data_IF_681524400758
#
_entry.id   IF_681524400758
#
_cell.length_a   1.000
_cell.length_b   1.000
_cell.length_c   1.000
_cell.angle_alpha   90.00
_cell.angle_beta   90.00
_cell.angle_gamma   90.00
#
_symmetry.space_group_name_H-M   'P 1'
#
loop_
_entity.id
_entity.type
_entity.pdbx_description
1 polymer ?
#
# COMPACT_ATOMS: atom_id res chain seq x y z
N UNK A 1 33.02 -17.47 29.64
CA UNK A 1 32.58 -16.34 28.48
C UNK A 1 31.10 -17.36 28.42
N UNK A 2 30.34 -17.40 28.85
CA UNK A 2 28.61 -17.42 28.39
C UNK A 2 28.08 -16.45 27.70
N UNK A 3 27.85 -16.72 26.44
CA UNK A 3 27.29 -16.03 25.46
C UNK A 3 26.06 -15.55 26.23
N UNK A 4 25.42 -14.44 26.59
CA UNK A 4 24.11 -13.88 26.81
C UNK A 4 23.40 -13.93 25.55
N UNK A 5 22.28 -15.06 25.53
CA UNK A 5 21.49 -14.55 24.20
C UNK A 5 20.72 -13.76 24.81
N UNK A 6 20.60 -12.61 24.04
CA UNK A 6 19.84 -11.54 24.13
C UNK A 6 18.34 -11.97 23.72
N UNK A 7 17.77 -12.24 24.36
CA UNK A 7 16.27 -12.72 24.20
C UNK A 7 15.52 -11.11 23.32
N UNK A 8 15.12 -11.13 22.24
CA UNK A 8 14.61 -9.71 21.81
C UNK A 8 13.32 -9.93 22.44
N UNK A 9 13.13 -8.49 22.45
CA UNK A 9 11.83 -8.04 23.08
C UNK A 9 10.63 -9.13 22.42
N UNK A 10 9.34 -9.13 22.60
CA UNK A 10 8.70 -10.26 21.76
C UNK A 10 8.15 -8.81 20.53
N UNK A 11 7.89 -7.84 20.53
CA UNK A 11 7.21 -6.90 19.17
C UNK A 11 8.77 -6.91 18.44
N UNK A 12 10.04 -7.09 18.74
CA UNK A 12 11.12 -6.80 17.83
C UNK A 12 11.33 -8.81 16.80
N UNK A 13 10.64 -9.41 17.46
CA UNK A 13 10.97 -10.84 16.99
C UNK A 13 9.23 -10.48 16.02
N UNK A 14 8.38 -9.93 16.32
CA UNK A 14 7.23 -9.90 15.38
C UNK A 14 7.36 -9.05 14.78
N UNK A 15 8.30 -8.08 14.45
CA UNK A 15 8.60 -7.29 13.58
C UNK A 15 9.53 -7.77 12.18
N UNK A 16 10.84 -8.96 12.89
CA UNK A 16 11.40 -9.61 11.67
C UNK A 16 10.47 -10.36 11.24
N UNK A 17 9.37 -11.27 11.98
CA UNK A 17 8.93 -12.15 11.26
C UNK A 17 7.79 -12.03 10.52
N UNK A 18 7.30 -10.49 10.65
CA UNK A 18 6.64 -9.50 9.56
C UNK A 18 7.77 -9.38 8.73
N UNK A 19 8.55 -8.79 8.39
CA UNK A 19 9.57 -8.52 7.35
C UNK A 19 10.38 -9.57 6.56
N UNK A 20 10.47 -10.81 7.27
CA UNK A 20 11.00 -11.84 6.36
C UNK A 20 10.27 -12.37 5.76
N UNK A 21 8.85 -12.55 6.20
CA UNK A 21 7.58 -13.20 5.80
C UNK A 21 6.97 -12.47 4.56
N UNK A 22 7.36 -11.28 4.80
CA UNK A 22 6.71 -10.35 3.32
C UNK A 22 5.39 -10.31 3.05
N UNK A 23 4.80 -9.89 2.39
CA UNK A 23 3.20 -9.63 2.02
C UNK A 23 2.98 -10.87 1.28
N UNK A 24 3.85 -11.83 0.33
CA UNK A 24 3.31 -13.23 -0.33
C UNK A 24 3.39 -13.94 1.00
N UNK A 25 4.78 -13.77 1.84
CA UNK A 25 3.96 -15.13 2.87
C UNK A 25 3.38 -14.88 3.89
N UNK A 26 2.96 -13.86 4.05
CA UNK A 26 1.91 -13.57 5.22
C UNK A 26 0.31 -13.69 4.30
N UNK A 27 0.19 -13.30 3.10
CA UNK A 27 -1.24 -13.30 2.86
C UNK A 27 -1.39 -14.14 1.24
N UNK A 28 -0.44 -14.56 0.60
CA UNK A 28 -0.55 -15.37 -0.63
C UNK A 28 -0.09 -17.03 -0.66
N UNK A 29 0.51 -17.59 0.57
CA UNK A 29 0.88 -18.64 0.47
C UNK A 29 -0.17 -19.61 0.79
N UNK A 30 -1.14 -19.25 0.59
CA UNK A 30 -2.76 -20.01 0.74
C UNK A 30 -2.90 -20.70 2.26
N UNK A 31 -2.87 -22.32 2.52
CA UNK A 31 -2.99 -22.67 3.85
C UNK A 31 -2.01 -22.23 4.61
N UNK A 32 -1.16 -21.81 4.40
CA UNK A 32 0.49 -21.78 5.17
C UNK A 32 0.85 -20.22 5.11
N UNK A 33 -0.66 -19.39 5.20
CA UNK A 33 0.08 -18.22 5.54
C UNK A 33 0.18 -17.91 6.59
N UNK A 34 1.28 -17.16 6.87
CA UNK A 34 1.92 -16.67 8.18
C UNK A 34 1.03 -16.05 9.20
N UNK A 35 0.10 -15.20 8.61
CA UNK A 35 -0.61 -14.15 9.37
C UNK A 35 -1.01 -15.03 10.70
N UNK A 36 -1.84 -16.59 10.54
CA UNK A 36 -2.51 -16.95 11.65
C UNK A 36 -1.12 -17.02 12.57
N UNK A 37 0.03 -17.42 12.39
CA UNK A 37 1.10 -17.65 13.41
C UNK A 37 1.90 -16.42 13.90
N UNK A 38 1.85 -15.11 13.72
CA UNK A 38 2.13 -14.12 13.91
C UNK A 38 1.07 -13.21 14.73
N UNK A 39 -0.11 -13.71 14.52
CA UNK A 39 -1.95 -13.23 15.28
C UNK A 39 -1.74 -13.93 16.55
N UNK A 40 -1.35 -15.08 16.68
CA UNK A 40 -1.40 -16.57 17.96
C UNK A 40 -3.15 -15.86 18.63
N UNK A 41 -4.28 -16.05 17.95
CA UNK A 41 -5.00 -15.87 18.24
C UNK A 41 -5.85 -14.68 19.24
N UNK A 42 -4.51 -13.91 18.26
CA UNK A 42 -5.30 -12.32 19.36
C UNK A 42 -3.62 -11.60 20.36
N UNK A 43 -2.93 -12.61 21.14
CA UNK A 43 -2.20 -12.55 21.74
C UNK A 43 -0.71 -11.51 21.15
N UNK A 44 -0.70 -11.46 19.57
CA UNK A 44 -0.55 -10.17 19.64
C UNK A 44 -0.67 -9.00 19.24
N UNK A 45 -1.99 -8.54 19.55
CA UNK A 45 -2.68 -7.73 18.83
C UNK A 45 -1.56 -6.35 19.66
N UNK A 46 -1.57 -5.99 20.32
CA UNK A 46 -1.00 -4.81 21.13
C UNK A 46 0.52 -4.28 20.23
N UNK A 47 1.46 -5.46 20.48
CA UNK A 47 2.67 -5.47 19.31
C UNK A 47 2.41 -5.12 18.02
N UNK A 48 1.20 -5.57 17.13
CA UNK A 48 1.08 -5.44 16.28
C UNK A 48 0.29 -3.46 15.85
N UNK A 49 -0.42 -3.22 16.82
CA UNK A 49 -0.62 -1.92 16.76
C UNK A 49 0.05 -1.41 17.48
N UNK A 50 0.94 -1.53 18.08
CA UNK A 50 2.15 -0.44 18.43
C UNK A 50 3.63 -0.22 17.14
N UNK A 51 3.89 -1.44 16.58
CA UNK A 51 4.18 -1.64 15.26
C UNK A 51 3.59 -0.45 13.95
N UNK A 52 2.60 -0.29 14.04
CA UNK A 52 1.57 0.19 12.86
C UNK A 52 2.03 1.86 13.60
N UNK A 53 1.84 2.10 14.43
CA UNK A 53 2.29 3.48 14.85
C UNK A 53 3.10 4.51 14.76
N UNK A 54 4.23 3.33 15.34
CA UNK A 54 5.58 3.75 15.45
C UNK A 54 6.30 3.99 14.29
N UNK A 55 7.15 5.10 14.22
CA UNK A 55 7.99 5.75 13.42
C UNK A 55 9.01 4.82 13.25
N UNK A 56 9.63 4.06 14.28
CA UNK A 56 10.66 3.37 14.57
C UNK A 56 10.95 1.70 13.23
N UNK A 57 9.74 1.78 13.31
CA UNK A 57 9.63 0.39 12.10
C UNK A 57 9.93 0.49 10.54
N UNK A 58 10.04 -0.60 9.87
CA UNK A 58 9.80 0.11 8.27
C UNK A 58 8.58 0.54 7.81
N UNK A 59 8.15 0.99 6.95
CA UNK A 59 6.83 1.49 6.31
C UNK A 59 6.36 0.17 5.78
N UNK A 60 6.90 -0.59 5.48
CA UNK A 60 6.49 -2.26 5.02
C UNK A 60 6.56 -3.42 6.03
N UNK A 61 6.85 -3.05 7.58
CA UNK A 61 6.28 -3.30 8.75
C UNK A 61 5.58 -3.07 9.22
N UNK A 62 5.23 -2.28 9.09
CA UNK A 62 3.65 -1.14 9.55
C UNK A 62 3.12 -1.71 8.86
N UNK A 63 2.97 -1.56 7.33
CA UNK A 63 2.07 -1.96 6.53
C UNK A 63 1.22 -3.66 6.47
N UNK A 64 2.53 -4.52 7.01
CA UNK A 64 2.09 -6.00 7.09
C UNK A 64 1.29 -6.03 8.48
N UNK A 65 1.94 -5.48 9.67
CA UNK A 65 1.51 -5.73 10.54
C UNK A 65 -0.42 -4.59 10.52
N UNK A 66 -0.36 -3.68 9.66
CA UNK A 66 -2.07 -3.31 9.42
C UNK A 66 -2.84 -3.75 8.24
N UNK A 67 -2.29 -4.78 7.77
CA UNK A 67 -2.62 -6.17 6.86
C UNK A 67 -3.33 -7.04 7.87
N UNK A 68 -2.71 -7.66 8.38
CA UNK A 68 -3.05 -8.75 9.94
C UNK A 68 -3.86 -8.08 10.51
N UNK A 69 -4.16 -6.65 11.23
CA UNK A 69 -5.19 -5.92 12.24
C UNK A 69 -6.41 -5.88 11.01
N UNK A 70 -6.16 -5.82 9.70
CA UNK A 70 -7.25 -5.55 8.52
C UNK A 70 -8.25 -7.09 8.64
N UNK A 71 -7.27 -8.13 8.70
CA UNK A 71 -7.79 -9.31 8.90
C UNK A 71 -8.67 -9.84 9.76
N UNK A 72 -8.01 -9.78 11.11
CA UNK A 72 -8.30 -10.27 12.33
C UNK A 72 -8.94 -9.30 13.31
N UNK A 73 -9.27 -8.30 12.97
CA UNK A 73 -9.75 -7.16 13.99
C UNK A 73 -11.28 -6.39 13.03
N UNK A 74 -12.29 -6.66 13.75
CA UNK A 74 -13.82 -6.09 13.06
C UNK A 74 -13.75 -4.66 12.79
N UNK A 75 -13.64 -4.03 13.49
CA UNK A 75 -13.17 -2.68 13.44
C UNK A 75 -12.57 -1.87 13.49
N UNK A 76 -11.63 -2.25 12.54
CA UNK A 76 -9.98 -1.98 12.42
C UNK A 76 -10.42 -1.04 11.20
N UNK A 77 -9.66 0.34 10.42
CA UNK A 77 -8.75 0.74 11.92
C UNK A 77 -9.75 1.79 12.86
N UNK A 78 -9.28 1.97 14.05
CA UNK A 78 -9.44 3.75 14.49
C UNK A 78 -9.82 4.47 13.27
N UNK A 79 -10.80 5.31 14.35
CA UNK A 79 -10.83 6.39 13.28
C UNK A 79 -9.16 8.08 13.26
N UNK A 80 -8.64 7.38 14.91
CA UNK A 80 -7.48 8.39 15.05
C UNK A 80 -6.17 7.82 14.15
N UNK A 81 -6.33 6.80 13.94
CA UNK A 81 -5.20 6.68 12.93
C UNK A 81 -5.18 6.46 11.51
N UNK A 82 -6.28 7.50 11.17
CA UNK A 82 -6.25 7.48 9.63
C UNK A 82 -5.33 8.09 8.85
N UNK A 83 -5.39 8.99 9.58
CA UNK A 83 -3.63 9.54 9.37
C UNK A 83 -2.20 8.90 8.80
N UNK A 84 -2.52 8.22 10.12
CA UNK A 84 -0.98 7.30 10.06
C UNK A 84 -1.11 6.48 9.37
N UNK A 85 -2.29 5.80 9.19
CA UNK A 85 -2.81 4.63 7.99
C UNK A 85 -2.13 5.42 6.17
N UNK A 86 -2.71 6.65 6.24
CA UNK A 86 -2.93 7.38 5.10
C UNK A 86 -1.22 7.19 4.57
N UNK A 87 -0.23 7.94 5.58
CA UNK A 87 0.89 7.62 5.15
C UNK A 87 1.92 6.34 5.19
N UNK A 88 1.09 5.34 5.53
CA UNK A 88 1.66 4.02 5.83
C UNK A 88 1.52 3.42 4.27
N UNK A 89 -0.01 3.60 3.69
CA UNK A 89 -0.15 3.28 1.87
C UNK A 89 0.32 3.87 1.60
N UNK A 90 0.76 4.94 1.59
CA UNK A 90 1.11 6.32 0.90
C UNK A 90 2.51 5.45 0.38
N UNK A 91 3.10 5.43 1.30
CA UNK A 91 4.54 4.50 1.33
C UNK A 91 4.82 3.65 0.94
N UNK A 92 3.57 2.59 1.27
CA UNK A 92 3.57 1.15 0.42
C UNK A 92 3.72 1.33 -0.73
N UNK A 93 2.88 2.15 -1.43
CA UNK A 93 2.65 2.41 -2.62
C UNK A 93 3.98 2.69 -3.43
N UNK A 94 5.04 3.77 -2.90
CA UNK A 94 6.12 4.11 -3.23
C UNK A 94 7.10 3.23 -3.23
N UNK A 95 6.92 2.34 -1.98
CA UNK A 95 8.35 0.95 -2.94
C UNK A 95 7.58 0.20 -3.47
N UNK A 96 6.87 -0.49 -3.87
CA UNK A 96 5.93 -1.16 -4.84
C UNK A 96 6.57 -0.93 -6.15
N UNK A 97 7.37 0.05 -6.17
CA UNK A 97 8.02 0.72 -7.61
C UNK A 97 9.42 0.21 -7.77
N UNK A 98 10.02 -0.20 -5.90
CA UNK A 98 11.48 -0.07 -5.84
C UNK A 98 11.85 -1.08 -6.45
N UNK A 99 13.16 -1.23 -7.63
CA UNK A 99 13.82 -1.94 -8.43
C UNK A 99 14.82 -3.36 -6.97
N UNK A 100 14.66 -3.10 -6.04
CA UNK A 100 15.46 -3.83 -5.34
C UNK A 100 14.36 -5.47 -4.72
N UNK A 101 14.93 -6.17 -5.57
CA UNK A 101 15.29 -7.32 -5.95
C UNK A 101 14.17 -8.52 -5.20
N UNK A 102 13.34 -8.16 -4.31
CA UNK A 102 12.58 -8.97 -3.32
C UNK A 102 11.04 -7.40 -3.57
N UNK A 103 10.33 -7.84 -4.56
CA UNK A 103 9.12 -7.27 -4.75
C UNK A 103 8.40 -8.08 -3.69
N UNK A 104 8.58 -7.36 -2.32
CA UNK A 104 7.77 -7.34 -0.94
C UNK A 104 6.31 -7.23 -1.45
N UNK A 105 5.60 -6.10 -2.36
CA UNK A 105 4.29 -6.03 -2.69
C UNK A 105 4.77 -5.92 -4.20
N UNK A 106 3.17 -6.26 -4.92
CA UNK A 106 3.25 -6.16 -6.61
C UNK A 106 1.96 -5.10 -7.18
N UNK A 107 1.48 -4.86 -7.90
CA UNK A 107 0.85 -4.30 -8.82
C UNK A 107 -0.98 -4.58 -8.82
N UNK A 108 -0.48 -5.96 -8.14
CA UNK A 108 -1.77 -7.15 -7.93
C UNK A 108 -2.77 -6.63 -6.62
N UNK A 109 -1.43 -6.43 -5.82
CA UNK A 109 -2.06 -5.43 -4.11
C UNK A 109 -3.07 -4.09 -4.62
N UNK A 110 -2.77 -3.63 -5.44
CA UNK A 110 -3.13 -2.50 -5.92
C UNK A 110 -4.31 -2.33 -6.72
N UNK A 111 -4.96 -3.45 -7.70
CA UNK A 111 -5.36 -4.05 -8.32
C UNK A 111 -5.81 -3.29 -9.64
N UNK A 112 -6.26 -3.35 -10.68
CA UNK A 112 -5.86 -3.27 -12.20
C UNK A 112 -6.62 -1.93 -12.34
N UNK A 113 -5.93 -0.77 -11.66
CA UNK A 113 -6.11 0.61 -12.26
C UNK A 113 -6.24 0.80 -13.42
N UNK A 114 -7.24 1.95 -13.51
CA UNK A 114 -7.74 2.56 -14.61
C UNK A 114 -8.67 1.40 -15.54
N UNK A 115 -8.16 -0.09 -16.04
CA UNK A 115 -8.62 -0.91 -16.57
C UNK A 115 -10.31 -1.31 -15.98
N UNK A 116 -10.30 -1.30 -15.17
CA UNK A 116 -11.17 -2.13 -14.05
C UNK A 116 -12.64 -0.96 -14.02
N UNK A 117 -12.04 0.16 -14.04
CA UNK A 117 -12.98 1.53 -13.74
C UNK A 117 -13.71 1.55 -15.49
N UNK A 118 -13.39 1.42 -16.80
CA UNK A 118 -13.92 1.13 -17.78
C UNK A 118 -14.95 0.35 -17.63
N UNK A 119 -14.67 -0.90 -17.02
CA UNK A 119 -15.81 -2.16 -16.68
C UNK A 119 -16.85 -2.09 -16.00
N UNK A 120 -16.56 -0.84 -15.78
CA UNK A 120 -18.04 -0.64 -14.32
C UNK A 120 -17.79 -1.32 -13.31
N UNK A 121 -16.12 -1.97 -13.02
CA UNK A 121 -15.76 -2.36 -11.96
C UNK A 121 -15.04 -2.11 -10.80
N UNK A 122 -15.02 -1.68 -9.52
CA UNK A 122 -14.53 -0.82 -8.83
C UNK A 122 -13.88 -2.51 -8.01
N UNK A 123 -12.38 -2.56 -8.82
CA UNK A 123 -11.64 -3.14 -7.97
C UNK A 123 -10.16 -2.18 -7.93
N UNK A 124 -9.71 -2.48 -6.23
CA UNK A 124 -8.50 -1.87 -6.10
C UNK A 124 -7.85 -2.45 -5.54
N UNK A 125 -7.88 -3.84 -5.84
CA UNK A 125 -7.20 -4.58 -4.58
C UNK A 125 -7.50 -4.47 -3.46
N UNK A 126 -6.78 -5.56 -2.51
CA UNK A 126 -6.42 -5.59 -1.14
C UNK A 126 -6.39 -4.42 -0.68
N UNK A 127 -5.07 -3.62 -1.01
CA UNK A 127 -4.15 -2.42 -0.44
C UNK A 127 -5.06 -1.28 -0.81
N UNK A 128 -5.09 -0.76 -2.46
CA UNK A 128 -5.37 0.08 -2.78
C UNK A 128 -7.25 0.44 -1.94
N UNK A 129 -7.56 -0.65 -2.06
CA UNK A 129 -9.25 -0.79 -0.97
C UNK A 129 -8.99 0.33 0.55
N UNK A 130 -7.99 -0.44 0.87
CA UNK A 130 -7.34 0.21 2.55
C UNK A 130 -6.55 1.37 2.30
N UNK A 131 -6.47 1.52 1.43
CA UNK A 131 -5.57 3.57 1.15
C UNK A 131 -7.05 3.97 0.82
N UNK A 132 -8.09 3.75 0.13
CA UNK A 132 -8.96 4.54 -0.50
C UNK A 132 -10.05 4.70 0.89
N UNK A 133 -10.03 3.96 1.85
CA UNK A 133 -11.04 4.13 3.17
C UNK A 133 -10.13 5.05 4.08
N UNK A 134 -9.04 5.55 4.38
CA UNK A 134 -8.33 6.00 4.45
C UNK A 134 -8.86 7.86 4.53
N UNK A 135 -9.54 7.48 2.88
CA UNK A 135 -9.84 8.96 2.51
C UNK A 135 -9.03 9.93 2.44
N UNK A 136 -9.71 11.42 2.85
CA UNK A 136 -8.80 12.33 2.48
C UNK A 136 -7.47 12.69 2.98
N UNK A 137 -7.24 12.06 4.40
CA UNK A 137 -6.15 12.31 5.04
C UNK A 137 -4.89 11.56 4.37
N UNK A 138 -5.20 10.48 2.87
CA UNK A 138 -4.08 10.65 2.00
C UNK A 138 -3.90 11.23 0.92
N UNK A 139 -4.70 12.47 0.46
CA UNK A 139 -4.26 13.06 -0.65
C UNK A 139 -2.75 13.71 0.17
N UNK A 140 -2.45 14.47 0.91
CA UNK A 140 -0.96 15.57 1.57
C UNK A 140 -0.02 14.13 0.78
N UNK A 141 -0.26 13.17 1.03
CA UNK A 141 0.58 12.03 0.94
C UNK A 141 1.22 11.68 -0.54
N UNK A 142 -0.24 11.06 -1.11
CA UNK A 142 0.11 10.79 -2.54
C UNK A 142 0.25 11.61 -3.23
N UNK A 143 -0.30 12.73 -2.99
CA UNK A 143 0.60 14.38 -3.66
C UNK A 143 2.43 14.48 -4.27
N UNK A 144 3.22 13.84 -2.88
CA UNK A 144 3.95 13.67 -2.71
C UNK A 144 4.60 12.42 -4.11
N UNK A 145 3.86 11.55 -4.28
CA UNK A 145 4.10 10.64 -5.29
C UNK A 145 3.56 10.88 -6.74
N UNK A 146 2.92 12.28 -7.04
CA UNK A 146 2.73 12.72 -8.43
C UNK A 146 3.99 12.68 -9.38
N UNK A 147 5.12 12.95 -9.17
CA UNK A 147 6.68 13.07 -9.63
C UNK A 147 7.30 11.51 -9.44
N UNK A 148 7.11 10.53 -8.76
CA UNK A 148 7.79 9.59 -8.54
C UNK A 148 6.99 8.52 -9.92
N UNK A 149 8.59 8.37 -10.74
CA UNK A 149 8.27 7.83 -12.35
C UNK A 149 8.80 5.95 -12.54
N UNK A 150 8.74 5.30 -10.49
CA UNK A 150 9.25 3.85 -11.18
C UNK A 150 8.05 3.36 -10.66
N UNK A 151 8.33 2.16 -11.88
CA UNK A 151 7.11 1.16 -12.46
C UNK A 151 6.95 -0.07 -11.91
N UNK A 152 5.56 0.02 -11.26
CA UNK A 152 4.70 -0.76 -10.82
C UNK A 152 4.67 -2.11 -11.49
N UNK A 153 4.92 -3.74 -10.99
CA UNK A 153 5.02 -4.90 -11.40
C UNK A 153 3.96 -5.21 -11.26
N UNK A 154 3.28 -6.34 -12.19
CA UNK A 154 2.53 -6.94 -11.76
C UNK A 154 2.88 -8.42 -12.36
N UNK A 155 2.72 -9.07 -11.36
CA UNK A 155 2.53 -11.09 -11.56
C UNK A 155 1.54 -11.88 -11.90
N UNK A 156 1.32 -12.66 -12.63
CA UNK A 156 0.50 -13.78 -13.18
C UNK A 156 0.62 -13.63 -14.72
N UNK A 157 -0.85 -13.47 -15.05
CA UNK A 157 -1.30 -14.21 -16.14
C UNK A 157 -1.40 -13.53 -17.16
N UNK A 158 -2.93 -12.59 -17.42
CA UNK A 158 -3.23 -11.63 -18.44
C UNK A 158 -3.28 -10.58 -17.30
N UNK A 159 -3.92 -9.86 -16.60
CA UNK A 159 -3.68 -8.97 -15.73
C UNK A 159 -1.84 -8.74 -15.64
N UNK A 160 -1.22 -9.39 -15.68
CA UNK A 160 0.48 -9.28 -15.56
C UNK A 160 0.72 -8.83 -16.63
N UNK A 161 0.52 -9.36 -17.92
CA UNK A 161 0.86 -8.99 -19.31
C UNK A 161 0.05 -7.40 -20.13
N UNK A 162 -0.98 -7.33 -19.51
CA UNK A 162 -1.88 -6.01 -19.48
C UNK A 162 -1.30 -4.79 -18.87
N UNK A 163 -0.72 -5.46 -17.52
CA UNK A 163 -0.16 -4.37 -16.69
C UNK A 163 1.31 -4.01 -17.08
N UNK A 164 1.80 -5.25 -17.21
CA UNK A 164 3.28 -4.82 -17.37
C UNK A 164 3.27 -3.98 -18.89
N UNK A 165 2.19 -4.51 -19.80
CA UNK A 165 2.48 -3.52 -21.45
C UNK A 165 1.93 -2.18 -21.22
N UNK A 166 1.43 -2.10 -19.99
CA UNK A 166 0.64 -0.55 -20.07
C UNK A 166 1.86 -0.16 -18.81
N UNK A 167 3.03 -0.53 -18.07
CA UNK A 167 3.93 0.33 -17.54
C UNK A 167 3.00 1.39 -16.58
N UNK A 168 2.47 1.10 -15.82
CA UNK A 168 2.01 1.61 -15.03
C UNK A 168 3.12 2.31 -13.83
N UNK A 169 3.30 3.70 -13.78
CA UNK A 169 4.14 3.85 -12.28
C UNK A 169 3.77 4.46 -11.30
N UNK A 170 4.21 4.81 -10.44
CA UNK A 170 3.49 4.99 -8.65
C UNK A 170 2.97 6.38 -9.10
N UNK A 171 3.43 7.43 -9.56
CA UNK A 171 3.05 8.80 -9.96
C UNK A 171 1.52 8.43 -10.80
N UNK A 172 1.22 8.00 -11.68
CA UNK A 172 -0.08 6.74 -12.26
C UNK A 172 -0.85 6.22 -11.88
N UNK A 173 0.00 5.57 -10.40
CA UNK A 173 -1.23 5.18 -9.04
C UNK A 173 -1.59 6.38 -7.77
N UNK A 174 -0.92 7.09 -7.59
CA UNK A 174 -1.14 7.47 -6.63
C UNK A 174 -2.43 9.13 -7.79
N UNK A 175 -2.47 9.32 -8.68
CA UNK A 175 -3.14 9.96 -9.62
C UNK A 175 -4.23 9.24 -9.49
N UNK A 176 -4.35 8.15 -9.86
CA UNK A 176 -5.75 7.06 -9.79
C UNK A 176 -6.18 7.21 -8.08
N UNK A 177 -5.52 7.07 -7.19
CA UNK A 177 -5.79 6.81 -5.97
C UNK A 177 -6.43 8.24 -5.43
N UNK A 178 -5.76 9.36 -5.82
CA UNK A 178 -6.25 10.32 -5.46
C UNK A 178 -7.38 10.52 -6.07
N UNK A 179 -7.49 10.30 -7.28
CA UNK A 179 -8.70 10.89 -8.13
C UNK A 179 -10.42 10.25 -7.35
N UNK A 180 -9.99 8.68 -7.30
CA UNK A 180 -11.10 8.24 -6.13
C UNK A 180 -11.14 9.10 -4.84
N UNK A 181 -10.74 9.41 -4.11
CA UNK A 181 -10.58 9.59 -3.06
C UNK A 181 -10.89 11.51 -2.71
N UNK A 182 -10.71 12.40 -3.82
CA UNK A 182 -10.79 13.33 -4.17
C UNK A 182 -12.25 13.59 -4.91
N UNK A 183 -12.72 11.97 -5.48
CA UNK A 183 -13.67 12.71 -6.75
C UNK A 183 -13.67 13.50 -7.70
N UNK A 184 -12.22 13.71 -8.61
CA UNK A 184 -11.80 14.14 -9.31
C UNK A 184 -11.63 13.33 -10.38
N UNK A 185 -12.32 13.25 -11.58
CA UNK A 185 -12.49 12.18 -12.38
C UNK A 185 -10.55 12.60 -13.11
N UNK A 186 -9.82 10.97 -13.05
CA UNK A 186 -8.35 11.09 -13.75
C UNK A 186 -8.94 10.71 -14.45
N UNK A 187 -8.56 11.02 -16.36
CA UNK A 187 -8.24 10.08 -16.95
C UNK A 187 -7.48 9.24 -17.89
N UNK A 188 -7.21 7.65 -17.86
CA UNK A 188 -6.31 7.13 -18.53
C UNK A 188 -6.20 7.38 -19.98
N UNK A 189 -4.73 7.53 -20.43
CA UNK A 189 -3.88 7.66 -21.80
C UNK A 189 -3.16 6.50 -21.85
N UNK A 190 -3.06 6.10 -22.98
CA UNK A 190 -1.86 4.64 -23.21
C UNK A 190 -0.39 5.33 -23.23
N UNK A 191 -0.36 6.39 -23.70
CA UNK A 191 0.75 7.20 -23.89
C UNK A 191 1.52 7.94 -22.38
N UNK A 192 2.97 7.59 -22.26
CA UNK A 192 3.12 8.31 -21.09
C UNK A 192 3.12 9.65 -20.64
N UNK A 193 3.25 10.42 -21.58
CA UNK A 193 3.41 11.70 -21.81
C UNK A 193 1.69 12.55 -22.10
N UNK A 194 0.97 11.54 -22.31
CA UNK A 194 -0.84 12.00 -22.53
C UNK A 194 -0.84 11.83 -20.55
N UNK A 195 -0.51 10.82 -19.99
CA UNK A 195 -0.72 10.46 -18.71
C UNK A 195 0.03 11.74 -17.70
N UNK A 196 1.32 11.98 -17.98
CA UNK A 196 1.84 12.75 -17.64
C UNK A 196 1.33 14.48 -17.42
N UNK A 197 0.45 15.03 -18.69
CA UNK A 197 0.00 16.40 -18.55
C UNK A 197 -1.68 15.99 -17.77
N UNK A 198 -2.11 14.76 -17.99
CA UNK A 198 -3.21 14.50 -16.92
C UNK A 198 -2.98 14.78 -15.52
N UNK A 199 -1.80 14.28 -15.24
CA UNK A 199 -1.07 14.53 -13.59
C UNK A 199 -0.31 15.98 -13.34
N UNK A 200 -0.18 16.67 -14.16
CA UNK A 200 -0.37 18.00 -14.42
C UNK A 200 -1.42 18.92 -13.91
N UNK A 201 -2.52 18.31 -14.48
CA UNK A 201 -3.98 18.69 -14.74
C UNK A 201 -4.41 18.51 -13.37
N UNK A 202 -4.08 17.21 -12.64
CA UNK A 202 -4.36 16.95 -11.39
C UNK A 202 -3.81 17.83 -10.20
N UNK A 203 -2.51 17.45 -10.53
CA UNK A 203 -1.89 19.21 -9.27
C UNK A 203 -1.83 20.34 -9.48
N UNK A 204 -2.91 21.14 -10.98
CA UNK A 204 -3.31 21.95 -10.45
C UNK A 204 -4.55 22.12 -9.73
N UNK A 205 -5.24 20.82 -10.15
CA UNK A 205 -7.02 20.69 -9.92
C UNK A 205 -6.85 21.30 -7.93
N UNK A 206 -5.34 19.98 -7.90
CA UNK A 206 -5.56 20.07 -5.81
C UNK A 206 -5.07 21.48 -5.63
N UNK A 207 -4.05 22.25 -5.91
CA UNK A 207 -3.91 23.43 -5.32
C UNK A 207 -5.16 24.68 -5.81
N UNK A 208 -5.67 24.53 -6.30
CA UNK A 208 -7.20 25.30 -6.26
C UNK A 208 -8.18 25.01 -5.30
N UNK A 209 -7.89 23.60 -5.24
CA UNK A 209 -8.84 23.36 -4.16
C UNK A 209 -8.01 22.88 -2.56
N UNK A 210 -6.93 23.74 -2.41
CA UNK A 210 -5.91 24.15 -0.83
C UNK A 210 -6.03 22.16 -0.60
N UNK A 211 -5.92 21.18 -0.75
CA UNK A 211 -5.51 19.67 -0.85
C UNK A 211 -4.52 19.33 -0.26
N UNK A 212 -3.59 20.51 -0.42
CA UNK A 212 -2.20 20.58 0.54
C UNK A 212 -1.80 20.78 1.77
N UNK A 213 -2.96 21.12 2.86
CA UNK A 213 -2.70 21.19 4.03
C UNK A 213 -2.85 19.76 5.11
#
# INVERSE_FOLDING_TARGET
MQSQIMQSEPIETIAINLTDAGYSGLFLSGRHNLSDSIWQKGENRIYLEQIVQSSNYSDLTRLLASEILYEKVSHYPPEEWEDNLAYVYAQALAITGSETGDFQILGNQWGFMYHTDKQGVKDYGTLGTHLVNTGKKAIPYLTKLLDNSEIIFYEGSQEATLGNSLRYRVKDAAAFYIGKIAGIPVKFYEQNADRDAEIERLKETLKKNNWHE
#
